data_IF_697221823879
#
_entry.id   IF_697221823879
#
_cell.length_a   1.000
_cell.length_b   1.000
_cell.length_c   1.000
_cell.angle_alpha   90.00
_cell.angle_beta   90.00
_cell.angle_gamma   90.00
#
_symmetry.space_group_name_H-M   'P 1'
#
loop_
_entity.id
_entity.type
_entity.pdbx_description
1 polymer ?
#
# COMPACT_ATOMS: atom_id res chain seq x y z
N UNK A 1 -6.19 -6.85 5.52
CA UNK A 1 -5.89 -6.43 4.60
C UNK A 1 -5.28 -7.26 3.18
N UNK A 2 -4.58 -7.46 3.00
CA UNK A 2 -4.31 -9.02 2.48
C UNK A 2 -5.48 -9.67 1.74
N UNK A 3 -6.15 -9.69 3.01
CA UNK A 3 -7.79 -10.73 1.89
C UNK A 3 -8.53 -9.56 1.18
N UNK A 4 -8.56 -7.98 0.60
CA UNK A 4 -9.34 -6.91 0.00
C UNK A 4 -8.88 -7.88 -1.66
N UNK A 5 -7.39 -7.56 -2.20
CA UNK A 5 -6.55 -7.30 -2.79
C UNK A 5 -6.74 -9.22 -3.82
N UNK A 6 -6.59 -10.01 -2.56
CA UNK A 6 -5.78 -11.33 -2.78
C UNK A 6 -4.25 -11.37 -2.87
N UNK A 7 -3.85 -12.28 -3.21
CA UNK A 7 -2.51 -12.16 -3.59
C UNK A 7 -2.09 -11.06 -4.75
N UNK A 8 -1.52 -10.29 -4.16
CA UNK A 8 -0.82 -9.27 -5.08
C UNK A 8 0.60 -9.36 -5.66
N UNK A 9 0.95 -10.69 -5.45
CA UNK A 9 1.92 -11.11 -6.09
C UNK A 9 2.03 -11.54 -7.25
N UNK A 10 0.70 -11.70 -7.41
CA UNK A 10 0.00 -12.59 -8.96
C UNK A 10 -0.78 -11.45 -9.67
N UNK A 11 -1.09 -11.65 -11.19
CA UNK A 11 -1.31 -10.79 -11.97
C UNK A 11 -3.19 -10.01 -11.98
N UNK A 12 -3.78 -11.35 -11.10
CA UNK A 12 -5.42 -11.37 -9.89
C UNK A 12 -5.05 -10.39 -9.47
N UNK A 13 -4.27 -10.76 -8.26
CA UNK A 13 -4.46 -9.45 -7.20
C UNK A 13 -3.93 -8.23 -7.60
N UNK A 14 -2.66 -7.60 -8.32
CA UNK A 14 -2.72 -6.56 -9.02
C UNK A 14 -3.57 -6.12 -9.74
N UNK A 15 -4.44 -6.41 -10.68
CA UNK A 15 -5.49 -6.04 -11.47
C UNK A 15 -6.40 -5.51 -10.14
N UNK A 16 -7.09 -6.29 -9.17
CA UNK A 16 -7.49 -5.94 -7.85
C UNK A 16 -7.00 -4.40 -7.45
N UNK A 17 -5.72 -4.73 -6.91
CA UNK A 17 -5.00 -3.68 -6.10
C UNK A 17 -4.90 -2.20 -7.32
N UNK A 18 -4.89 -2.38 -8.67
CA UNK A 18 -4.68 -1.72 -9.59
C UNK A 18 -6.20 -0.95 -10.24
N UNK A 19 -7.48 -1.25 -9.93
CA UNK A 19 -8.93 -1.10 -10.11
C UNK A 19 -9.14 -0.14 -8.80
N UNK A 20 -9.23 -0.62 -8.21
CA UNK A 20 -8.96 0.21 -6.38
C UNK A 20 -8.24 1.21 -7.00
N UNK A 21 -7.19 1.41 -6.58
CA UNK A 21 -6.50 2.55 -6.64
C UNK A 21 -6.71 3.61 -7.95
N UNK A 22 -7.30 3.32 -8.60
CA UNK A 22 -8.11 3.81 -9.79
C UNK A 22 -8.82 5.20 -9.02
N UNK A 23 -9.72 5.21 -7.76
CA UNK A 23 -10.45 5.98 -7.42
C UNK A 23 -9.64 6.71 -5.97
N UNK A 24 -8.59 5.91 -5.61
CA UNK A 24 -8.16 6.49 -4.26
C UNK A 24 -6.19 6.21 -4.24
N UNK A 25 -5.70 7.12 -3.69
CA UNK A 25 -4.31 7.55 -3.71
C UNK A 25 -3.61 6.64 -2.71
N UNK A 26 -4.21 5.78 -1.50
CA UNK A 26 -3.42 5.32 -0.75
C UNK A 26 -4.61 3.74 -0.43
N UNK A 27 -3.62 2.61 0.12
CA UNK A 27 -4.58 1.66 0.78
C UNK A 27 -5.53 2.00 2.18
N UNK A 28 -4.99 3.05 2.94
CA UNK A 28 -6.61 3.64 3.49
C UNK A 28 -5.99 5.12 4.09
N UNK A 29 -7.53 5.96 3.87
CA UNK A 29 -7.45 7.22 3.97
C UNK A 29 -7.09 8.18 3.05
N UNK A 30 -6.70 9.31 3.20
CA UNK A 30 -5.85 10.11 2.15
C UNK A 30 -4.15 10.38 2.89
N UNK A 31 -3.76 9.81 3.27
CA UNK A 31 -2.07 9.93 3.73
C UNK A 31 -1.90 8.31 3.87
N UNK A 32 -0.49 8.40 3.64
CA UNK A 32 0.26 7.24 3.86
C UNK A 32 -0.25 6.96 5.15
N UNK A 33 0.27 5.19 5.25
CA UNK A 33 -0.30 4.55 6.27
C UNK A 33 0.60 3.26 6.63
N UNK A 34 0.37 2.09 7.76
CA UNK A 34 0.78 1.39 7.34
C UNK A 34 0.46 0.23 6.77
N UNK A 35 -1.21 0.40 6.04
CA UNK A 35 -1.89 -0.26 5.10
C UNK A 35 -1.14 -0.28 4.31
N UNK A 36 -0.47 0.92 3.79
CA UNK A 36 0.28 1.12 2.26
C UNK A 36 1.39 0.27 2.87
N UNK A 37 1.88 0.01 3.64
CA UNK A 37 3.51 -0.63 3.81
C UNK A 37 2.76 -2.37 3.67
N UNK A 38 1.68 -2.57 4.55
CA UNK A 38 1.97 -3.53 4.70
C UNK A 38 1.69 -4.37 2.83
N UNK A 39 0.83 -3.77 2.23
CA UNK A 39 0.73 -3.84 0.75
C UNK A 39 2.10 -4.08 0.13
N UNK A 40 2.63 -3.07 -0.20
CA UNK A 40 3.83 -2.74 -1.18
C UNK A 40 4.77 -3.46 -0.77
N UNK A 41 5.24 -4.05 0.99
CA UNK A 41 6.03 -5.24 0.86
C UNK A 41 6.11 -6.63 0.23
N UNK A 42 4.55 -6.43 0.39
CA UNK A 42 4.18 -7.97 -0.70
C UNK A 42 4.08 -7.80 -2.13
N UNK A 43 3.83 -6.85 -2.40
CA UNK A 43 4.77 -6.67 -3.92
C UNK A 43 6.35 -6.97 -3.98
N UNK A 44 6.27 -8.24 -4.60
CA UNK A 44 7.58 -8.94 -5.02
C UNK A 44 8.19 -7.85 -6.45
N UNK A 45 7.74 -7.52 -7.15
CA UNK A 45 8.44 -6.65 -8.37
C UNK A 45 7.31 -5.76 -8.54
N UNK A 46 8.41 -4.71 -9.14
CA UNK A 46 7.29 -3.34 -9.43
C UNK A 46 6.33 -3.63 -10.39
N UNK A 47 5.19 -3.32 -10.28
CA UNK A 47 3.95 -3.53 -11.02
C UNK A 47 4.52 -3.09 -12.64
N UNK A 48 4.13 -3.55 -13.79
CA UNK A 48 3.69 -3.03 -15.19
C UNK A 48 3.36 -2.36 -15.52
N UNK A 49 3.64 -1.30 -16.82
CA UNK A 49 2.73 -0.16 -16.73
C UNK A 49 1.18 -0.49 -16.99
N UNK A 50 0.57 -1.45 -17.60
CA UNK A 50 -0.53 -2.14 -17.66
C UNK A 50 -1.17 -2.13 -16.69
N UNK A 51 -0.92 -2.08 -15.48
CA UNK A 51 -1.20 -1.57 -14.08
C UNK A 51 -0.99 -0.43 -13.57
N UNK A 52 -1.44 0.82 -14.45
CA UNK A 52 -0.85 1.85 -14.33
C UNK A 52 -1.41 2.57 -13.10
N UNK A 53 -2.16 2.40 -12.37
CA UNK A 53 -2.44 3.02 -10.81
C UNK A 53 -1.99 2.26 -9.92
N UNK A 54 -1.63 1.28 -9.77
CA UNK A 54 -0.56 0.48 -9.05
C UNK A 54 0.76 0.99 -9.04
N UNK A 55 1.05 0.47 -10.35
CA UNK A 55 2.67 1.85 -10.58
C UNK A 55 2.35 2.99 -10.14
N UNK A 56 1.61 3.63 -10.37
CA UNK A 56 2.05 5.14 -9.83
C UNK A 56 2.02 4.89 -8.20
N UNK A 57 0.83 4.24 -7.55
CA UNK A 57 0.87 4.17 -6.07
C UNK A 57 2.29 3.58 -5.76
N UNK A 58 2.90 2.38 -6.40
CA UNK A 58 4.13 1.72 -5.67
C UNK A 58 5.27 2.66 -6.06
N UNK A 59 5.49 3.63 -6.94
CA UNK A 59 6.29 4.34 -7.39
C UNK A 59 6.18 5.59 -6.20
N UNK A 60 4.83 5.91 -6.15
CA UNK A 60 4.96 7.14 -4.66
C UNK A 60 4.97 6.38 -3.56
N UNK A 61 4.84 5.23 -3.06
CA UNK A 61 4.82 4.96 -1.85
C UNK A 61 6.69 4.20 -1.59
N UNK A 62 7.56 3.90 -2.72
CA UNK A 62 8.83 3.99 -2.55
C UNK A 62 9.67 4.82 -2.51
N UNK A 63 9.01 6.01 -2.72
CA UNK A 63 9.97 7.71 -2.53
C UNK A 63 9.76 8.32 -1.26
N UNK A 64 8.63 7.91 -0.30
CA UNK A 64 8.38 8.01 0.60
C UNK A 64 9.20 7.36 1.67
N UNK A 65 10.47 6.59 1.56
CA UNK A 65 10.52 5.36 2.42
C UNK A 65 11.37 5.83 3.98
N UNK A 66 11.61 7.10 3.97
CA UNK A 66 12.07 7.89 5.08
C UNK A 66 10.31 8.50 5.98
N UNK A 67 9.63 8.91 5.29
CA UNK A 67 8.68 9.36 6.22
C UNK A 67 7.74 8.05 6.60
N UNK A 68 7.73 7.25 5.82
CA UNK A 68 6.79 5.78 6.37
C UNK A 68 7.61 5.18 7.41
N UNK A 69 8.63 5.31 7.55
CA UNK A 69 9.31 5.02 9.05
C UNK A 69 8.50 5.96 10.32
N UNK A 70 8.71 7.30 9.80
CA UNK A 70 8.63 8.04 10.96
C UNK A 70 6.84 7.99 11.12
N UNK A 71 5.97 8.04 10.14
CA UNK A 71 4.58 7.41 10.13
C UNK A 71 4.38 6.10 11.03
N UNK A 72 4.90 4.72 10.79
CA UNK A 72 4.88 3.79 11.34
C UNK A 72 5.38 4.00 12.95
N UNK A 73 6.35 4.66 13.35
CA UNK A 73 6.85 5.05 14.34
C UNK A 73 5.76 5.99 15.02
N UNK A 74 4.63 6.50 14.55
CA UNK A 74 3.78 7.29 15.39
C UNK A 74 2.86 6.61 15.73
N UNK A 75 2.30 5.57 14.81
CA UNK A 75 1.33 4.65 14.90
C UNK A 75 1.25 4.11 16.01
N UNK A 76 2.33 3.44 16.03
CA UNK A 76 2.54 2.06 17.19
C UNK A 76 3.06 2.87 18.46
N UNK A 77 3.06 4.28 18.45
CA UNK A 77 3.38 5.11 20.17
C UNK A 77 1.60 5.58 20.45
N UNK A 78 0.75 5.97 19.50
CA UNK A 78 -0.09 6.17 19.21
C UNK A 78 -1.74 5.55 20.11
N UNK A 79 -1.54 3.81 19.82
CA UNK A 79 -2.31 2.78 19.73
C UNK A 79 -2.14 1.86 21.07
N UNK A 80 -2.08 2.53 22.51
CA UNK A 80 -2.41 1.64 23.81
C UNK A 80 -3.37 0.81 23.44
N UNK A 81 -2.53 -0.79 23.55
CA UNK A 81 -3.49 -1.91 23.80
C UNK A 81 -5.04 -1.13 24.81
N UNK A 82 -5.93 -1.51 23.97
CA UNK A 82 -7.27 -1.30 24.72
C UNK A 82 -7.43 -2.78 25.24
N UNK A 83 -7.10 -3.35 26.55
CA UNK A 83 -7.56 -4.46 27.24
C UNK A 83 -9.03 -4.92 26.73
#
# INVERSE_FOLDING_TARGET
LMEFFGDVSTACGLQTLNDYLQDWSYIRGYTPSAADVDVFTSISKTPDEEFCHALRWYNHIKSLGVDLKIIMGKEHSENPVMH
#
